data_IF_521136194538
#
_entry.id   IF_521136194538
#
_cell.length_a   1.000
_cell.length_b   1.000
_cell.length_c   1.000
_cell.angle_alpha   90.00
_cell.angle_beta   90.00
_cell.angle_gamma   90.00
#
_symmetry.space_group_name_H-M   'P 1'
#
loop_
_entity.id
_entity.type
_entity.pdbx_description
1 polymer ?
#
# COMPACT_ATOMS: atom_id res chain seq x y z
N UNK A 1 -22.67 1.35 -31.21
CA UNK A 1 -20.90 2.33 -30.58
C UNK A 1 -20.46 0.74 -30.82
N UNK A 2 -19.32 1.74 -31.58
CA UNK A 2 -17.94 0.75 -31.75
C UNK A 2 -17.22 0.40 -31.02
N UNK A 3 -16.62 -0.78 -30.75
CA UNK A 3 -16.16 -1.62 -29.30
C UNK A 3 -14.70 -0.39 -28.82
N UNK A 4 -13.98 0.08 -30.57
CA UNK A 4 -13.16 1.04 -30.24
C UNK A 4 -13.55 2.34 -29.06
N UNK A 5 -14.94 2.53 -29.66
CA UNK A 5 -15.35 4.15 -28.99
C UNK A 5 -15.34 3.68 -27.19
N UNK A 6 -15.82 2.90 -26.90
CA UNK A 6 -15.88 1.66 -25.88
C UNK A 6 -14.25 2.23 -25.05
N UNK A 7 -14.03 1.43 -25.44
CA UNK A 7 -12.18 0.94 -24.96
C UNK A 7 -11.88 2.36 -25.53
N UNK A 8 -11.92 3.37 -25.88
CA UNK A 8 -11.20 4.53 -25.66
C UNK A 8 -12.10 5.61 -24.23
N UNK A 9 -13.53 5.30 -24.30
CA UNK A 9 -13.98 6.23 -23.02
C UNK A 9 -13.62 5.42 -21.99
N UNK A 10 -13.54 4.03 -21.51
CA UNK A 10 -12.39 3.54 -20.17
C UNK A 10 -11.12 3.84 -20.12
N UNK A 11 -10.15 3.80 -21.08
CA UNK A 11 -9.11 4.55 -20.99
C UNK A 11 -9.06 5.79 -20.75
N UNK A 12 -10.06 7.14 -21.06
CA UNK A 12 -10.22 8.11 -20.67
C UNK A 12 -10.50 8.64 -19.24
N UNK A 13 -11.38 7.62 -19.03
CA UNK A 13 -11.59 7.91 -17.32
C UNK A 13 -10.65 7.09 -16.31
N UNK A 14 -9.93 6.35 -16.88
CA UNK A 14 -8.89 5.32 -16.27
C UNK A 14 -7.64 6.71 -16.36
N UNK A 15 -7.13 7.31 -17.09
CA UNK A 15 -6.45 8.28 -17.10
C UNK A 15 -6.92 10.15 -16.43
N UNK A 16 -7.88 9.76 -16.88
CA UNK A 16 -7.91 11.19 -15.69
C UNK A 16 -8.00 10.54 -14.22
N UNK A 17 -8.17 9.49 -13.46
CA UNK A 17 -8.13 9.64 -12.20
C UNK A 17 -6.14 9.32 -12.19
N UNK A 18 -5.56 8.76 -12.89
CA UNK A 18 -3.90 8.28 -12.79
C UNK A 18 -3.07 9.78 -12.94
N UNK A 19 -4.04 10.93 -13.66
CA UNK A 19 -3.52 11.92 -13.78
C UNK A 19 -3.43 13.10 -12.34
N UNK A 20 -4.80 12.69 -11.49
CA UNK A 20 -4.77 13.01 -10.17
C UNK A 20 -3.82 12.73 -9.15
N UNK A 21 -3.86 11.24 -8.91
CA UNK A 21 -2.87 10.71 -8.28
C UNK A 21 -1.25 10.94 -8.48
N UNK A 22 -0.98 11.69 -10.37
CA UNK A 22 0.49 12.22 -10.59
C UNK A 22 0.51 13.77 -10.00
N UNK A 23 -0.78 14.39 -9.26
CA UNK A 23 -0.74 15.66 -8.54
C UNK A 23 -0.12 15.29 -7.41
N UNK A 24 -1.41 14.56 -6.85
CA UNK A 24 -0.75 14.16 -5.21
C UNK A 24 0.78 13.54 -5.32
N UNK A 25 0.83 12.99 -5.84
CA UNK A 25 2.41 12.55 -5.36
C UNK A 25 3.40 13.52 -5.95
N UNK A 26 3.43 14.67 -6.72
CA UNK A 26 3.96 15.69 -6.45
C UNK A 26 3.54 16.63 -5.50
N UNK A 27 2.52 17.02 -5.17
CA UNK A 27 2.55 17.64 -4.04
C UNK A 27 3.57 16.83 -2.36
N UNK A 28 3.16 15.48 -2.25
CA UNK A 28 3.55 14.89 -1.32
C UNK A 28 5.17 14.72 -1.17
N UNK A 29 6.08 14.71 -2.63
CA UNK A 29 7.14 14.32 -3.34
C UNK A 29 7.71 16.40 -2.82
N UNK A 30 7.50 17.18 -2.99
CA UNK A 30 7.51 18.44 -2.66
C UNK A 30 7.52 18.47 -0.96
N UNK A 31 6.50 18.36 -0.39
CA UNK A 31 5.94 18.40 0.61
C UNK A 31 7.38 17.68 1.77
N UNK A 32 7.71 16.34 1.37
CA UNK A 32 8.87 15.49 2.02
C UNK A 32 9.61 16.44 1.87
N UNK A 33 10.17 16.86 0.62
CA UNK A 33 11.69 17.18 0.37
C UNK A 33 12.17 18.93 1.15
N UNK A 34 11.24 19.27 1.81
CA UNK A 34 10.82 20.98 1.87
C UNK A 34 11.22 20.34 3.79
N UNK A 35 10.15 19.38 4.39
CA UNK A 35 10.18 18.72 5.60
C UNK A 35 11.49 17.97 5.89
N UNK A 36 11.90 16.99 5.02
CA UNK A 36 13.32 16.40 5.10
C UNK A 36 14.38 17.54 5.31
N UNK A 37 14.69 19.02 4.46
CA UNK A 37 15.64 19.77 4.61
C UNK A 37 15.15 20.73 5.88
N UNK A 38 13.82 20.89 6.74
CA UNK A 38 13.59 21.42 7.85
C UNK A 38 14.28 20.56 8.75
N UNK A 39 14.18 19.60 8.85
CA UNK A 39 14.28 18.38 9.76
C UNK A 39 16.41 18.56 10.07
N UNK A 40 16.88 18.47 9.06
CA UNK A 40 18.16 18.80 8.82
C UNK A 40 18.77 20.17 9.16
N UNK A 41 18.09 21.00 8.89
CA UNK A 41 18.30 22.31 9.40
C UNK A 41 18.02 22.56 11.00
N UNK A 42 17.32 21.99 11.76
CA UNK A 42 16.44 21.62 12.76
C UNK A 42 17.66 22.36 13.98
N UNK A 43 18.66 21.62 14.02
CA UNK A 43 20.21 21.59 15.08
C UNK A 43 20.46 22.61 15.22
N UNK A 44 20.65 23.42 14.09
CA UNK A 44 20.83 24.55 13.67
C UNK A 44 20.22 25.79 14.41
N UNK A 45 18.94 25.73 14.61
CA UNK A 45 17.77 26.34 14.54
C UNK A 45 17.87 25.93 16.16
N UNK A 46 17.61 24.92 16.73
CA UNK A 46 17.71 25.10 18.09
C UNK A 46 18.32 25.64 19.36
N UNK A 47 19.40 25.58 19.04
CA UNK A 47 20.18 26.38 19.81
C UNK A 47 19.85 27.91 19.88
N UNK A 48 18.77 28.39 18.46
CA UNK A 48 18.52 29.90 18.97
C UNK A 48 16.84 30.10 19.62
N UNK A 49 16.62 28.90 19.51
CA UNK A 49 15.16 28.99 19.80
C UNK A 49 14.82 28.64 20.54
N UNK A 50 15.90 27.96 21.61
CA UNK A 50 15.75 27.29 23.04
C UNK A 50 15.34 29.10 24.22
N UNK A 51 15.61 30.36 23.31
CA UNK A 51 15.80 31.10 23.92
C UNK A 51 14.78 31.97 24.24
N UNK A 52 12.99 30.84 23.15
CA UNK A 52 11.77 31.53 23.34
C UNK A 52 10.96 30.77 24.32
N UNK A 53 11.66 29.91 25.21
CA UNK A 53 10.08 28.99 25.92
C UNK A 53 9.91 27.77 25.04
N UNK A 54 9.93 27.72 23.62
CA UNK A 54 9.52 26.23 23.08
C UNK A 54 9.70 25.13 23.63
N UNK A 55 9.43 23.75 24.13
CA UNK A 55 10.56 22.77 24.00
C UNK A 55 10.95 22.13 22.69
N UNK A 56 12.14 22.22 22.12
CA UNK A 56 12.58 22.30 20.80
C UNK A 56 12.46 20.51 20.47
N UNK A 57 12.22 19.77 21.73
CA UNK A 57 12.00 18.41 21.23
C UNK A 57 10.61 18.12 21.18
N UNK A 58 9.61 18.79 21.17
CA UNK A 58 8.53 18.36 21.06
C UNK A 58 8.28 19.07 19.24
N UNK A 59 9.20 19.97 19.31
CA UNK A 59 8.61 20.85 18.07
C UNK A 59 9.72 19.57 17.03
N UNK A 60 10.64 19.36 17.19
CA UNK A 60 11.33 18.37 16.36
C UNK A 60 10.58 17.20 16.03
N UNK A 61 10.35 16.15 17.00
CA UNK A 61 9.40 15.40 17.02
C UNK A 61 7.58 15.49 16.14
N UNK A 62 7.19 16.50 16.24
CA UNK A 62 6.25 17.39 15.31
C UNK A 62 6.86 17.19 13.62
N UNK A 63 8.07 17.93 13.52
CA UNK A 63 8.06 18.09 12.56
C UNK A 63 8.91 16.80 11.88
N UNK A 64 9.45 16.05 12.25
CA UNK A 64 9.95 14.64 11.57
C UNK A 64 8.47 13.72 11.51
N UNK A 65 7.44 13.58 12.16
CA UNK A 65 6.44 12.81 11.82
C UNK A 65 5.77 13.49 11.18
N UNK A 66 5.62 14.75 10.68
CA UNK A 66 5.10 15.14 9.21
C UNK A 66 5.81 14.77 8.02
N UNK A 67 7.17 14.85 8.43
CA UNK A 67 8.01 14.35 7.45
C UNK A 67 7.86 13.19 6.81
N UNK A 68 7.81 11.89 8.12
CA UNK A 68 7.35 10.69 7.59
C UNK A 68 6.35 10.60 7.26
N UNK A 69 5.43 11.32 7.24
CA UNK A 69 3.74 11.51 7.01
C UNK A 69 3.77 11.76 5.73
N UNK A 70 4.47 12.23 5.21
CA UNK A 70 4.75 13.14 3.70
C UNK A 70 5.18 12.04 3.12
N UNK A 71 6.73 11.56 3.32
CA UNK A 71 7.02 10.53 2.78
C UNK A 71 6.35 9.18 2.11
N UNK A 72 5.94 8.97 3.77
CA UNK A 72 4.86 7.98 3.27
C UNK A 72 3.36 7.96 2.41
N UNK A 73 2.86 9.07 2.17
CA UNK A 73 1.75 9.74 1.18
C UNK A 73 2.54 9.58 -0.33
N UNK A 74 3.54 10.08 0.21
CA UNK A 74 4.33 10.24 -1.80
C UNK A 74 4.43 8.48 -1.96
N UNK A 75 5.20 7.68 -0.95
CA UNK A 75 4.72 6.06 -1.66
C UNK A 75 3.66 5.55 -1.64
N UNK A 76 2.73 5.78 -1.45
CA UNK A 76 1.63 5.77 -1.22
C UNK A 76 0.58 5.76 -2.25
N UNK A 77 0.88 7.08 -3.03
CA UNK A 77 0.08 8.12 -4.27
C UNK A 77 1.11 6.88 -5.45
N UNK A 78 2.33 7.31 -5.32
CA UNK A 78 3.16 6.73 -6.29
C UNK A 78 3.21 5.48 -6.99
N UNK A 79 2.57 4.25 -6.11
CA UNK A 79 2.24 3.06 -5.89
C UNK A 79 0.77 3.55 -6.98
N UNK A 80 -0.08 3.58 -6.67
CA UNK A 80 -1.36 3.76 -7.28
C UNK A 80 -1.11 4.43 -8.47
N UNK A 81 -0.61 5.51 -8.31
CA UNK A 81 0.23 5.82 -10.09
C UNK A 81 0.50 5.06 -10.88
N UNK A 82 1.28 4.10 -10.65
CA UNK A 82 1.89 2.77 -11.24
C UNK A 82 1.18 1.69 -11.50
N UNK A 83 -0.04 1.12 -10.74
CA UNK A 83 -0.94 0.20 -10.80
C UNK A 83 -1.82 1.03 -12.05
N UNK A 84 -2.51 2.39 -11.89
CA UNK A 84 -3.16 2.78 -13.24
C UNK A 84 -2.66 2.98 -14.29
N UNK A 85 -1.44 3.22 -14.52
CA UNK A 85 -0.36 3.30 -15.67
C UNK A 85 -0.52 2.24 -16.33
N UNK A 86 -0.17 1.09 -15.25
CA UNK A 86 0.08 -0.11 -15.86
C UNK A 86 -1.71 -0.77 -16.64
N UNK A 87 -2.81 -0.76 -15.26
CA UNK A 87 -4.00 -0.62 -16.12
C UNK A 87 -4.43 0.33 -17.35
N UNK A 88 -4.00 1.21 -17.68
CA UNK A 88 -3.91 1.90 -18.55
C UNK A 88 -3.68 1.45 -19.94
N UNK A 89 -1.99 1.06 -19.85
CA UNK A 89 -1.24 0.24 -20.64
C UNK A 89 -2.04 -1.42 -21.02
N UNK A 90 -2.47 -2.13 -20.12
CA UNK A 90 -3.35 -3.19 -20.61
C UNK A 90 -4.21 -2.57 -21.16
N UNK A 91 -5.66 -1.53 -21.02
CA UNK A 91 -6.74 -1.60 -21.71
C UNK A 91 -6.50 -0.92 -23.09
N UNK A 92 -4.94 -0.37 -23.66
CA UNK A 92 -4.64 -0.01 -24.82
C UNK A 92 -4.41 -0.97 -25.31
N UNK A 93 -3.13 -1.75 -25.03
CA UNK A 93 -2.50 -3.13 -25.59
C UNK A 93 -3.17 -4.21 -25.48
N UNK A 94 -4.35 -4.66 -24.67
CA UNK A 94 -4.54 -5.50 -24.97
C UNK A 94 -6.07 -6.51 -26.23
N UNK A 95 -5.53 -7.67 -26.58
CA UNK A 95 -6.54 -8.33 -27.11
C UNK A 95 -7.88 -8.90 -27.19
N UNK A 96 -7.91 -8.27 -25.74
CA UNK A 96 -9.28 -9.06 -24.92
C UNK A 96 -10.59 -8.22 -25.33
N UNK A 97 -11.70 -9.19 -25.59
CA UNK A 97 -12.85 -8.21 -26.04
C UNK A 97 -13.52 -7.21 -24.55
N UNK A 98 -13.85 -5.72 -25.33
CA UNK A 98 -14.15 -5.14 -24.20
C UNK A 98 -14.79 -5.32 -23.07
N UNK A 99 -16.02 -6.25 -22.98
CA UNK A 99 -16.85 -6.53 -22.03
C UNK A 99 -15.63 -7.20 -20.74
N UNK A 100 -15.02 -8.40 -21.08
CA UNK A 100 -13.92 -8.83 -20.39
C UNK A 100 -13.01 -7.72 -19.63
N UNK A 101 -12.43 -6.97 -20.57
CA UNK A 101 -11.75 -5.62 -20.07
C UNK A 101 -12.22 -4.72 -19.14
N UNK A 102 -13.51 -4.30 -18.92
CA UNK A 102 -14.63 -3.82 -18.38
C UNK A 102 -14.52 -4.16 -16.72
N UNK A 103 -14.64 -5.39 -16.44
CA UNK A 103 -15.31 -6.00 -15.54
C UNK A 103 -13.93 -6.31 -14.72
N UNK A 104 -12.54 -6.69 -15.58
CA UNK A 104 -11.21 -6.35 -14.81
C UNK A 104 -10.76 -5.11 -14.70
N UNK A 105 -11.25 -3.65 -15.29
CA UNK A 105 -10.87 -2.68 -14.79
C UNK A 105 -11.04 -2.13 -13.72
N UNK A 106 -12.91 -2.76 -13.33
CA UNK A 106 -13.52 -2.15 -12.25
C UNK A 106 -13.04 -2.89 -11.02
N UNK A 107 -12.42 -4.14 -11.11
CA UNK A 107 -11.98 -4.84 -10.33
C UNK A 107 -10.46 -4.25 -9.50
N UNK A 108 -9.92 -3.96 -10.79
CA UNK A 108 -8.19 -3.15 -10.57
C UNK A 108 -8.50 -1.87 -9.65
N UNK A 109 -9.21 -1.29 -10.56
CA UNK A 109 -9.95 -0.13 -9.93
C UNK A 109 -10.32 0.25 -8.58
N UNK A 110 -11.47 -0.94 -7.61
CA UNK A 110 -11.62 -1.44 -6.52
C UNK A 110 -10.62 -1.51 -5.79
N UNK A 111 -9.72 -2.49 -6.54
CA UNK A 111 -8.43 -2.70 -5.47
C UNK A 111 -7.38 -1.56 -5.37
N UNK A 112 -7.38 -0.46 -6.34
CA UNK A 112 -6.73 0.61 -6.22
C UNK A 112 -7.17 1.58 -5.28
N UNK A 113 -8.64 1.63 -5.41
CA UNK A 113 -9.35 3.09 -4.09
C UNK A 113 -9.33 1.72 -2.50
N UNK A 114 -9.36 0.52 -2.59
CA UNK A 114 -9.36 0.06 -0.98
C UNK A 114 -8.16 1.29 -0.51
N UNK A 115 -8.51 1.80 0.59
CA UNK A 115 -8.09 3.09 1.14
C UNK A 115 -6.95 2.12 1.85
N UNK A 116 -6.35 3.21 3.31
CA UNK A 116 -6.15 1.97 4.32
C UNK A 116 -5.66 1.04 4.66
N UNK A 117 -5.79 0.07 4.11
CA UNK A 117 -5.67 -1.27 4.71
C UNK A 117 -4.61 -1.45 6.05
N UNK A 118 -5.64 -1.34 7.28
CA UNK A 118 -4.78 -1.51 8.31
C UNK A 118 -4.83 -3.07 8.33
N UNK A 119 -3.10 -3.73 7.96
CA UNK A 119 -3.39 -5.16 8.79
C UNK A 119 -3.65 -5.42 9.64
N UNK A 120 -4.45 -5.78 10.02
CA UNK A 120 -5.36 -6.52 11.20
C UNK A 120 -4.20 -7.02 12.10
N UNK A 121 -3.54 -6.44 13.33
CA UNK A 121 -2.89 -6.79 14.06
C UNK A 121 -3.66 -8.20 15.13
N UNK A 122 -3.50 -9.32 14.32
CA UNK A 122 -3.93 -10.39 14.66
C UNK A 122 -3.15 -11.42 14.09
N UNK A 123 -2.34 -11.89 15.56
CA UNK A 123 -2.25 -13.43 15.61
C UNK A 123 -0.33 -13.76 14.86
N UNK A 124 0.41 -13.77 15.35
CA UNK A 124 1.29 -14.59 16.28
C UNK A 124 2.14 -13.84 17.12
N UNK A 125 1.52 -14.16 18.10
CA UNK A 125 2.64 -13.72 19.40
C UNK A 125 1.85 -15.29 20.43
N UNK A 126 2.68 -16.25 20.69
CA UNK A 126 2.80 -17.21 20.99
C UNK A 126 2.41 -18.72 20.42
N UNK A 127 3.35 -19.28 19.92
CA UNK A 127 3.39 -20.70 19.59
C UNK A 127 5.25 -20.46 19.42
N UNK A 128 6.03 -20.72 20.33
CA UNK A 128 7.31 -20.50 20.04
C UNK A 128 8.62 -20.59 21.10
N UNK A 129 7.94 -21.20 22.00
CA UNK A 129 8.64 -21.64 23.73
C UNK A 129 7.97 -22.87 24.64
N UNK A 130 8.67 -23.54 25.13
CA UNK A 130 8.31 -24.59 25.64
C UNK A 130 7.58 -25.56 24.96
N UNK A 131 8.56 -27.19 24.66
CA UNK A 131 9.13 -28.02 25.64
C UNK A 131 9.86 -29.07 24.79
N UNK A 132 10.96 -28.74 24.82
CA UNK A 132 12.17 -30.33 24.93
C UNK A 132 12.50 -30.74 25.81
N UNK A 133 11.96 -31.65 26.68
CA UNK A 133 12.50 -32.99 27.91
C UNK A 133 11.03 -33.61 28.14
N UNK A 134 11.31 -34.89 27.51
CA UNK A 134 11.04 -36.16 28.84
C UNK A 134 10.21 -36.95 29.29
N UNK A 135 10.00 -38.01 28.34
CA UNK A 135 9.52 -39.53 28.45
C UNK A 135 8.16 -39.25 29.01
N UNK A 136 7.11 -39.95 28.20
CA UNK A 136 6.56 -41.31 29.03
C UNK A 136 5.04 -41.59 28.93
N UNK A 137 4.16 -42.53 28.29
CA UNK A 137 3.17 -42.70 28.55
C UNK A 137 1.77 -42.85 27.84
N UNK A 138 1.59 -43.92 27.17
CA UNK A 138 0.18 -44.94 26.54
C UNK A 138 -0.86 -44.77 26.84
N UNK A 139 -1.50 -44.60 25.37
CA UNK A 139 -3.00 -45.33 24.47
C UNK A 139 -4.18 -44.48 25.61
N UNK A 140 -4.43 -43.92 24.53
CA UNK A 140 -6.24 -44.50 23.58
C UNK A 140 -6.96 -44.09 22.61
N UNK A 141 -7.24 -43.99 21.57
CA UNK A 141 -7.73 -43.97 20.22
C UNK A 141 -9.57 -43.27 20.22
N UNK A 142 -9.38 -41.92 19.62
CA UNK A 142 -10.83 -42.13 19.31
C UNK A 142 -11.04 -40.75 18.38
N UNK A 143 -11.09 -40.77 17.01
CA UNK A 143 -11.89 -40.74 16.04
C UNK A 143 -12.40 -39.67 15.25
N UNK A 144 -12.66 -39.79 13.74
CA UNK A 144 -12.88 -38.86 12.67
C UNK A 144 -13.90 -37.88 13.06
N UNK A 145 -12.83 -36.90 12.32
CA UNK A 145 -13.45 -35.39 11.48
C UNK A 145 -13.16 -35.10 10.34
N UNK A 146 -13.79 -34.61 9.21
CA UNK A 146 -13.32 -35.02 7.89
C UNK A 146 -12.32 -33.88 7.90
N UNK A 147 -11.59 -34.25 6.50
CA UNK A 147 -11.04 -33.49 5.66
C UNK A 147 -11.84 -32.08 4.78
N UNK A 148 -11.79 -31.07 5.34
CA UNK A 148 -11.64 -29.64 4.34
C UNK A 148 -10.44 -29.64 4.25
N UNK A 149 -10.10 -30.26 2.41
CA UNK A 149 -8.67 -29.27 1.97
C UNK A 149 -9.23 -27.77 1.63
N UNK A 150 -7.71 -26.78 1.91
CA UNK A 150 -7.94 -25.72 2.26
C UNK A 150 -7.81 -25.33 0.65
N UNK A 151 -8.57 -24.13 0.29
CA UNK A 151 -8.56 -23.35 -1.05
C UNK A 151 -7.20 -23.30 -1.47
N UNK A 152 -6.80 -23.83 -2.79
CA UNK A 152 -5.74 -23.23 -3.46
C UNK A 152 -5.44 -21.64 -3.37
N UNK A 153 -4.52 -20.99 -2.95
CA UNK A 153 -3.81 -19.79 -2.64
C UNK A 153 -4.19 -19.19 -4.46
N UNK A 154 -4.91 -17.97 -4.63
CA UNK A 154 -4.83 -17.39 -6.05
C UNK A 154 -3.72 -17.23 -6.39
N UNK A 155 -2.88 -17.18 -7.75
CA UNK A 155 -1.75 -16.84 -8.19
C UNK A 155 -1.36 -15.51 -7.87
N UNK A 156 -0.63 -15.40 -6.91
CA UNK A 156 0.35 -13.82 -6.78
C UNK A 156 1.02 -13.72 -7.98
N UNK A 157 0.50 -12.54 -8.52
CA UNK A 157 1.71 -11.94 -9.57
C UNK A 157 2.82 -10.97 -9.21
N UNK A 158 3.73 -11.81 -9.28
CA UNK A 158 5.37 -11.58 -8.84
C UNK A 158 5.35 -10.57 -10.06
N UNK A 159 6.06 -9.23 -9.53
CA UNK A 159 6.08 -7.99 -10.02
C UNK A 159 7.26 -8.32 -11.26
N UNK A 160 7.58 -8.68 -12.40
CA UNK A 160 8.54 -8.61 -12.98
C UNK A 160 9.30 -7.25 -13.32
N UNK A 161 10.57 -7.39 -12.86
CA UNK A 161 11.41 -5.77 -12.93
C UNK A 161 11.81 -5.05 -14.17
#
# INVERSE_FOLDING_TARGET
MDDDSLRIALAQDVHIKQWSYGWLNKVFFVLAMLLSVAVMVWPLMAVTINARGVDAAVAQTVVTALDGFAIYFYQFYKKRQVLTENLLRRIVFSDLPVAKLVDAVIEEMSRIDQGFGFPASGKKAGEGEEERHGKGGTVKPKAKGGKAAPAKPAPVFDPQP
#
